data_IF_356558234331
#
_entry.id   IF_356558234331
#
_cell.length_a   1.000
_cell.length_b   1.000
_cell.length_c   1.000
_cell.angle_alpha   90.00
_cell.angle_beta   90.00
_cell.angle_gamma   90.00
#
_symmetry.space_group_name_H-M   'P 1'
#
loop_
_entity.id
_entity.type
_entity.pdbx_description
1 polymer ?
#
# COMPACT_ATOMS: atom_id res chain seq x y z
N UNK A 1 -8.87 51.65 23.63
CA UNK A 1 -9.74 50.28 23.57
C UNK A 1 -9.38 49.86 22.01
N UNK A 2 -8.55 49.53 21.43
CA UNK A 2 -8.44 48.76 20.07
C UNK A 2 -6.95 48.45 19.69
N UNK A 3 -6.60 46.95 20.07
CA UNK A 3 -4.87 46.89 20.02
C UNK A 3 -5.10 45.37 20.38
N UNK A 4 -5.94 45.06 20.38
CA UNK A 4 -6.47 43.33 20.97
C UNK A 4 -6.83 42.59 19.61
N UNK A 5 -7.11 43.21 19.02
CA UNK A 5 -7.52 42.05 17.49
C UNK A 5 -7.04 41.73 16.39
N UNK A 6 -5.69 41.97 16.35
CA UNK A 6 -4.44 41.83 15.41
C UNK A 6 -3.20 41.36 15.65
N UNK A 7 -3.82 40.22 16.40
CA UNK A 7 -2.37 39.21 16.87
C UNK A 7 -3.17 37.56 17.10
N UNK A 8 -4.21 37.53 17.00
CA UNK A 8 -5.17 36.65 16.90
C UNK A 8 -5.15 35.71 15.43
N UNK A 9 -5.21 36.34 14.45
CA UNK A 9 -4.93 35.88 12.83
C UNK A 9 -4.19 34.95 12.65
N UNK A 10 -2.42 35.11 12.73
CA UNK A 10 -1.33 34.73 12.82
C UNK A 10 -1.11 33.51 13.36
N UNK A 11 -1.52 33.31 14.62
CA UNK A 11 -1.67 31.93 15.57
C UNK A 11 -1.97 30.88 14.73
N UNK A 12 -3.26 30.86 14.07
CA UNK A 12 -4.43 29.53 13.63
C UNK A 12 -3.28 29.10 12.31
N UNK A 13 -2.11 29.63 11.37
CA UNK A 13 -1.92 29.07 10.60
C UNK A 13 -0.53 28.09 11.05
N UNK A 14 0.21 28.40 11.83
CA UNK A 14 1.31 27.75 12.67
C UNK A 14 0.85 26.08 13.15
N UNK A 15 -0.94 25.71 13.19
CA UNK A 15 -0.88 24.29 13.52
C UNK A 15 -1.62 23.33 12.38
N UNK A 16 -0.99 23.54 11.34
CA UNK A 16 -0.32 22.34 10.16
C UNK A 16 0.85 22.11 10.16
N UNK A 17 1.17 21.36 11.95
CA UNK A 17 1.81 20.02 11.56
C UNK A 17 1.79 19.03 10.52
N UNK A 18 2.37 18.87 9.15
CA UNK A 18 2.75 17.99 8.55
C UNK A 18 3.24 17.16 9.49
N UNK A 19 2.32 16.09 9.92
CA UNK A 19 2.59 14.83 10.70
C UNK A 19 2.92 13.94 9.75
N UNK A 20 3.85 14.44 9.21
CA UNK A 20 4.59 13.11 8.32
C UNK A 20 4.62 11.81 9.59
N UNK A 21 4.18 11.02 9.83
CA UNK A 21 4.05 9.78 10.43
C UNK A 21 5.15 9.48 9.92
N UNK A 22 5.94 8.53 10.47
CA UNK A 22 6.86 7.37 10.80
C UNK A 22 6.68 6.86 9.88
N UNK A 23 7.13 5.91 9.07
CA UNK A 23 7.22 4.62 8.05
C UNK A 23 7.41 3.34 9.67
N UNK A 24 6.14 2.88 10.08
CA UNK A 24 6.61 2.04 10.63
C UNK A 24 7.25 0.88 10.11
N UNK A 25 8.17 0.50 10.40
CA UNK A 25 8.88 -1.06 10.56
C UNK A 25 9.25 -1.71 11.71
N UNK A 26 8.50 -2.75 11.35
CA UNK A 26 8.93 -4.24 12.72
C UNK A 26 10.12 -4.62 12.35
N UNK A 27 11.33 -4.32 11.49
CA UNK A 27 12.43 -4.66 11.79
C UNK A 27 13.16 -3.66 13.07
N UNK A 28 13.14 -4.62 14.04
CA UNK A 28 14.44 -4.16 15.15
C UNK A 28 15.74 -3.69 13.98
N UNK A 29 16.34 -2.41 14.42
CA UNK A 29 17.58 -1.73 14.41
C UNK A 29 18.92 -2.70 13.63
N UNK A 30 18.02 -4.02 12.38
CA UNK A 30 18.89 -5.17 11.41
C UNK A 30 19.13 -4.02 9.95
N UNK A 31 20.28 -3.73 9.36
CA UNK A 31 20.73 -3.32 8.45
C UNK A 31 19.98 -3.35 7.17
N UNK A 32 20.03 -2.35 6.55
CA UNK A 32 19.68 -2.06 5.29
C UNK A 32 19.25 -3.62 4.31
N UNK A 33 17.88 -3.81 4.60
CA UNK A 33 17.55 -4.91 4.21
C UNK A 33 17.54 -5.02 2.84
N UNK A 34 18.48 -5.99 2.10
CA UNK A 34 19.01 -6.00 0.51
C UNK A 34 17.78 -6.80 -0.16
N UNK A 35 17.34 -6.03 -0.64
CA UNK A 35 15.81 -6.42 -1.53
C UNK A 35 16.15 -7.40 -2.43
N UNK A 36 16.87 -7.44 -2.98
CA UNK A 36 17.32 -8.34 -4.15
C UNK A 36 17.57 -9.90 -3.61
N UNK A 37 17.15 -10.01 -2.66
CA UNK A 37 16.79 -11.55 -1.91
C UNK A 37 15.44 -11.88 -1.79
N UNK A 38 14.90 -10.68 -1.62
CA UNK A 38 13.66 -10.77 -1.88
C UNK A 38 12.37 -11.18 -2.97
N UNK A 39 10.93 -11.47 -2.97
CA UNK A 39 10.12 -11.00 -3.71
C UNK A 39 9.18 -9.78 -3.25
N UNK A 40 9.28 -8.41 -3.68
CA UNK A 40 8.88 -7.12 -3.35
C UNK A 40 7.52 -7.33 -3.60
N UNK A 41 6.31 -7.83 -2.77
CA UNK A 41 5.21 -6.80 -3.47
C UNK A 41 4.51 -5.66 -2.70
N UNK A 42 4.05 -4.81 -3.78
CA UNK A 42 3.74 -3.41 -3.44
C UNK A 42 2.42 -3.17 -3.98
N UNK A 43 1.78 -2.81 -3.88
CA UNK A 43 0.27 -2.29 -3.89
C UNK A 43 0.21 -0.56 -5.21
N UNK A 44 -0.47 -0.46 -5.77
CA UNK A 44 -0.22 0.84 -6.60
C UNK A 44 -0.25 1.95 -5.97
N UNK A 45 -1.53 1.65 -5.19
CA UNK A 45 -1.39 2.85 -4.04
C UNK A 45 -0.01 3.56 -3.17
N UNK A 46 0.42 2.92 -3.00
CA UNK A 46 2.26 2.90 -2.36
C UNK A 46 2.88 3.78 -2.90
N UNK A 47 3.15 3.67 -4.68
CA UNK A 47 3.86 4.47 -6.05
C UNK A 47 3.32 5.79 -6.15
N UNK A 48 1.90 5.83 -5.99
CA UNK A 48 1.22 6.70 -7.07
C UNK A 48 0.92 7.88 -5.85
N UNK A 49 1.39 7.77 -4.76
CA UNK A 49 0.45 8.59 -3.11
C UNK A 49 0.87 9.95 -3.38
N UNK A 50 1.94 10.06 -3.88
CA UNK A 50 2.84 11.50 -4.23
C UNK A 50 1.96 12.61 -5.42
N UNK A 51 0.84 11.90 -5.91
CA UNK A 51 0.64 12.38 -7.22
C UNK A 51 -1.05 12.75 -7.19
N UNK A 52 -1.64 12.01 -6.38
CA UNK A 52 -3.36 11.98 -6.21
C UNK A 52 -4.11 13.27 -6.27
N UNK A 53 -4.25 13.38 -7.49
CA UNK A 53 -5.24 14.50 -7.78
C UNK A 53 -6.71 14.01 -6.80
N UNK A 54 -7.29 14.75 -5.95
CA UNK A 54 -8.61 15.02 -5.30
C UNK A 54 -10.24 14.22 -6.31
N UNK A 55 -9.24 14.33 -8.01
CA UNK A 55 -10.47 13.40 -8.65
C UNK A 55 -9.70 12.27 -9.37
N UNK A 56 -8.61 11.60 -8.52
CA UNK A 56 -8.15 10.31 -9.25
C UNK A 56 -9.59 9.38 -8.75
N UNK A 57 -10.17 8.71 -10.02
CA UNK A 57 -10.78 7.40 -9.22
C UNK A 57 -9.97 6.09 -9.59
N UNK A 58 -8.85 5.92 -8.35
CA UNK A 58 -8.08 4.85 -8.34
C UNK A 58 -8.64 4.69 -6.99
N UNK A 59 -8.46 3.17 -6.42
CA UNK A 59 -8.85 2.47 -5.49
C UNK A 59 -7.96 2.37 -4.69
N UNK A 60 -8.24 2.42 -3.20
CA UNK A 60 -7.39 2.19 -2.20
C UNK A 60 -7.13 0.91 -2.43
N UNK A 61 -5.89 0.05 -2.67
CA UNK A 61 -5.82 -1.07 -2.66
C UNK A 61 -4.78 -1.64 -1.18
N UNK A 62 -5.36 -2.92 -0.37
CA UNK A 62 -3.64 -2.62 0.52
C UNK A 62 -4.00 -4.29 0.94
N UNK A 63 -2.50 -5.00 1.22
CA UNK A 63 -2.60 -6.04 1.87
C UNK A 63 -2.78 -6.40 2.89
N UNK A 64 -3.66 -7.72 2.79
CA UNK A 64 -4.03 -7.85 3.90
C UNK A 64 -3.89 -9.12 4.67
N UNK A 65 -3.60 -10.40 3.54
CA UNK A 65 -2.92 -11.44 4.04
C UNK A 65 -2.08 -11.95 2.89
N UNK A 66 -1.02 -12.51 3.28
CA UNK A 66 -0.29 -13.63 2.75
C UNK A 66 0.23 -14.87 3.62
N UNK A 67 0.13 -15.91 2.63
CA UNK A 67 0.07 -17.31 2.98
C UNK A 67 -1.03 -17.22 4.17
N UNK A 68 -1.97 -16.88 3.98
CA UNK A 68 -3.26 -17.00 5.22
C UNK A 68 -3.11 -16.48 6.83
N UNK A 69 -2.17 -15.67 6.53
CA UNK A 69 -1.62 -14.97 7.83
C UNK A 69 -1.66 -13.58 7.28
N UNK A 70 -2.34 -13.16 8.34
CA UNK A 70 -2.28 -11.24 8.73
C UNK A 70 -1.06 -10.78 8.63
N UNK A 71 -0.80 -9.66 7.50
CA UNK A 71 -0.16 -9.16 7.25
C UNK A 71 0.58 -8.04 8.74
N UNK A 72 -0.11 -7.91 9.74
CA UNK A 72 0.03 -7.44 10.87
C UNK A 72 1.49 -8.08 11.75
N UNK A 73 0.83 -9.80 11.87
CA UNK A 73 1.44 -10.75 12.25
C UNK A 73 2.46 -11.47 11.82
N UNK A 74 2.68 -11.04 10.78
CA UNK A 74 4.19 -11.59 10.40
C UNK A 74 5.15 -10.92 9.87
N UNK A 75 6.22 -11.54 10.82
CA UNK A 75 7.46 -11.15 10.94
C UNK A 75 8.91 -10.46 10.06
N UNK A 76 7.93 -10.20 9.03
CA UNK A 76 9.28 -10.33 7.89
C UNK A 76 8.81 -8.93 6.83
N UNK A 77 8.17 -7.90 7.24
CA UNK A 77 7.69 -6.87 6.18
C UNK A 77 7.62 -5.50 6.47
N UNK A 78 8.82 -5.14 5.81
CA UNK A 78 8.82 -3.83 6.10
C UNK A 78 7.50 -2.94 5.35
N UNK A 79 7.09 -2.95 6.27
CA UNK A 79 5.47 -1.88 6.02
C UNK A 79 5.75 -0.53 5.77
N UNK A 80 5.72 -0.02 4.86
CA UNK A 80 5.20 1.53 5.07
C UNK A 80 3.75 1.63 5.28
N UNK A 81 3.24 1.92 6.51
CA UNK A 81 2.03 2.31 7.11
C UNK A 81 1.58 3.63 6.28
N UNK A 82 0.60 3.97 5.84
CA UNK A 82 0.11 5.16 6.11
C UNK A 82 -1.40 4.89 5.83
N UNK A 83 -2.24 5.65 7.14
CA UNK A 83 -3.94 4.88 7.38
C UNK A 83 -3.74 3.57 8.16
N UNK A 84 -2.92 2.81 8.39
CA UNK A 84 -3.06 1.25 9.16
C UNK A 84 -3.01 0.80 8.49
N UNK A 85 -2.47 0.52 7.11
CA UNK A 85 -2.64 -1.14 6.28
C UNK A 85 -1.58 -0.90 5.63
N UNK A 86 -0.91 -1.92 5.48
CA UNK A 86 0.28 -2.57 4.33
C UNK A 86 0.34 -2.52 2.89
N UNK A 87 0.39 -1.85 2.73
CA UNK A 87 0.64 -1.69 0.98
C UNK A 87 1.96 -1.68 0.53
N UNK A 88 2.71 -2.40 1.12
CA UNK A 88 4.07 -3.43 0.61
C UNK A 88 4.53 -4.54 1.76
N UNK A 89 5.20 -5.73 1.08
CA UNK A 89 5.36 -7.12 1.50
C UNK A 89 6.45 -7.61 0.70
N UNK A 90 7.62 -7.44 1.73
CA UNK A 90 8.70 -8.42 1.51
C UNK A 90 8.96 -9.58 1.75
N UNK A 91 8.93 -10.46 0.66
CA UNK A 91 8.38 -12.19 0.60
C UNK A 91 9.96 -12.65 0.11
N UNK A 92 10.12 -14.25 0.95
CA UNK A 92 10.80 -15.07 0.50
C UNK A 92 10.37 -15.62 -1.20
N UNK A 93 11.81 -15.80 -2.48
CA UNK A 93 11.25 -16.66 -3.35
C UNK A 93 10.16 -18.00 -3.06
N UNK A 94 9.47 -17.61 -4.09
CA UNK A 94 8.65 -19.72 -4.18
C UNK A 94 6.93 -19.11 -4.21
N UNK A 95 6.40 -19.80 -4.29
CA UNK A 95 4.83 -20.06 -4.31
C UNK A 95 3.94 -19.49 -3.07
N UNK A 96 2.87 -18.09 -3.45
CA UNK A 96 2.58 -17.29 -2.60
C UNK A 96 1.16 -16.96 -2.89
N UNK A 97 0.34 -17.15 -2.01
CA UNK A 97 -1.45 -16.53 -1.59
C UNK A 97 -1.16 -15.24 -0.92
N UNK A 98 -1.97 -14.14 -1.65
CA UNK A 98 -2.26 -12.78 -1.04
C UNK A 98 -3.83 -12.45 -0.90
N UNK A 99 -4.28 -11.79 -0.01
CA UNK A 99 -5.62 -11.10 0.07
C UNK A 99 -5.11 -9.88 0.20
N UNK A 100 -5.81 -9.65 -0.86
CA UNK A 100 -5.87 -7.61 -1.09
C UNK A 100 -7.03 -7.37 -0.84
N UNK A 101 -7.29 -6.13 0.24
CA UNK A 101 -8.63 -5.37 0.45
C UNK A 101 -8.45 -4.07 -0.58
N UNK A 102 -10.11 -3.58 -1.02
CA UNK A 102 -9.95 -2.71 -1.70
C UNK A 102 -11.33 -2.16 -1.27
N UNK A 103 -11.55 -0.67 -1.35
CA UNK A 103 -12.12 -0.29 -1.13
C UNK A 103 -13.25 0.37 -2.29
N UNK A 104 -14.46 0.64 -2.51
CA UNK A 104 -15.65 0.76 -3.11
C UNK A 104 -16.08 1.97 -2.99
N UNK A 105 -17.29 2.96 -2.87
CA UNK A 105 -18.12 4.12 -2.29
C UNK A 105 -18.88 3.50 -1.68
N UNK A 106 -19.15 2.30 -1.32
CA UNK A 106 -20.53 2.42 -0.49
C UNK A 106 -19.78 1.02 0.50
N UNK A 107 -18.69 0.50 0.45
CA UNK A 107 -18.31 -0.67 1.21
C UNK A 107 -17.10 -1.17 0.94
N UNK A 108 -16.20 -1.89 1.26
CA UNK A 108 -14.84 -2.56 0.90
C UNK A 108 -15.30 -4.26 0.47
N UNK A 109 -14.20 -4.48 -0.23
CA UNK A 109 -14.24 -5.93 -0.81
C UNK A 109 -13.03 -6.40 -0.47
N UNK A 110 -12.66 -8.04 -1.30
CA UNK A 110 -11.30 -8.53 -1.57
C UNK A 110 -10.99 -9.28 -2.94
N UNK A 111 -10.18 -9.34 -2.67
CA UNK A 111 -9.61 -10.23 -4.30
C UNK A 111 -8.42 -11.30 -3.63
N UNK A 112 -8.49 -12.28 -3.56
CA UNK A 112 -7.34 -13.39 -3.18
C UNK A 112 -6.78 -13.92 -4.54
N UNK A 113 -5.07 -13.42 -4.49
CA UNK A 113 -4.71 -14.55 -5.83
C UNK A 113 -3.28 -15.28 -5.09
N UNK A 114 -2.97 -16.35 -6.44
CA UNK A 114 -1.90 -16.89 -6.31
C UNK A 114 -0.64 -16.14 -7.15
N UNK A 115 0.49 -16.51 -6.97
CA UNK A 115 1.40 -16.17 -7.65
C UNK A 115 2.90 -16.48 -7.30
N UNK A 116 4.00 -16.93 -8.44
CA UNK A 116 4.95 -17.06 -8.03
C UNK A 116 6.37 -16.33 -7.95
N UNK A 117 6.74 -16.01 -6.89
CA UNK A 117 7.90 -14.73 -6.79
C UNK A 117 9.29 -15.47 -6.46
N UNK A 118 9.94 -14.57 -7.60
CA UNK A 118 11.62 -15.00 -7.97
C UNK A 118 12.22 -13.65 -7.00
N UNK A 119 13.42 -13.92 -6.59
CA UNK A 119 13.76 -13.07 -5.76
C UNK A 119 14.97 -11.60 -6.65
N UNK A 120 14.40 -10.61 -6.00
CA UNK A 120 14.42 -9.19 -6.31
C UNK A 120 13.64 -8.98 -7.39
N UNK A 121 12.60 -10.08 -8.31
CA UNK A 121 11.39 -9.01 -8.34
C UNK A 121 10.55 -8.75 -7.70
N UNK A 122 10.08 -7.39 -8.31
CA UNK A 122 8.93 -6.42 -7.81
C UNK A 122 7.59 -6.66 -8.31
N UNK A 123 6.43 -7.45 -7.76
CA UNK A 123 5.50 -7.59 -7.84
C UNK A 123 4.74 -6.31 -7.52
N UNK A 124 3.94 -5.86 -8.88
CA UNK A 124 2.95 -4.76 -8.32
C UNK A 124 1.61 -5.33 -8.74
N UNK A 125 0.79 -5.30 -7.64
CA UNK A 125 -0.67 -4.89 -7.54
C UNK A 125 -1.53 -3.80 -7.98
N UNK A 126 -2.26 -3.92 -9.32
CA UNK A 126 -2.43 -2.44 -9.58
C UNK A 126 -4.36 -3.11 -9.89
N UNK A 127 -5.00 -1.35 -9.94
CA UNK A 127 -6.19 -1.52 -10.07
C UNK A 127 -6.76 -0.58 -11.32
N UNK A 128 -8.10 -0.65 -11.63
CA UNK A 128 -8.66 0.35 -12.34
C UNK A 128 -9.95 0.07 -12.53
N UNK A 129 -10.42 1.05 -12.34
CA UNK A 129 -12.12 1.20 -12.12
C UNK A 129 -12.51 1.26 -13.81
N UNK A 130 -13.90 0.02 -13.76
CA UNK A 130 -14.07 -0.39 -15.21
C UNK A 130 -15.78 -0.32 -14.98
N UNK A 131 -16.02 0.46 -13.92
CA UNK A 131 -17.75 0.87 -13.45
C UNK A 131 -18.00 1.45 -12.33
N UNK A 132 -19.31 1.71 -12.27
CA UNK A 132 -19.39 2.26 -10.93
C UNK A 132 -19.46 1.43 -9.97
N UNK A 133 -18.85 1.26 -8.92
CA UNK A 133 -18.32 -0.22 -8.28
C UNK A 133 -18.16 -1.45 -8.58
N UNK A 134 -17.12 -0.86 -10.01
CA UNK A 134 -16.74 -2.16 -10.47
C UNK A 134 -15.61 -1.81 -10.67
N UNK A 135 -14.29 -2.43 -10.25
CA UNK A 135 -12.74 -2.74 -10.26
C UNK A 135 -11.87 -3.65 -10.74
N UNK A 136 -10.87 -3.56 -11.39
CA UNK A 136 -10.21 -4.87 -12.03
C UNK A 136 -9.41 -4.80 -11.03
N UNK A 137 -8.62 -5.56 -10.51
CA UNK A 137 -7.30 -5.83 -9.63
C UNK A 137 -6.95 -6.80 -10.41
N UNK A 138 -5.79 -6.65 -10.78
CA UNK A 138 -4.43 -7.63 -11.47
C UNK A 138 -3.42 -7.55 -10.71
N UNK A 139 -2.15 -8.77 -10.51
CA UNK A 139 -0.82 -8.55 -10.47
C UNK A 139 0.34 -8.53 -11.60
N UNK A 140 1.03 -7.90 -11.99
CA UNK A 140 1.84 -7.68 -12.30
C UNK A 140 3.58 -7.81 -12.20
N UNK A 141 4.24 -8.08 -12.77
CA UNK A 141 5.85 -7.66 -12.62
C UNK A 141 6.02 -6.41 -13.23
N UNK A 142 6.73 -5.79 -12.17
CA UNK A 142 6.81 -4.35 -12.58
C UNK A 142 8.15 -4.25 -13.10
N UNK A 143 8.89 -4.55 -13.76
CA UNK A 143 9.76 -4.42 -14.64
C UNK A 143 9.49 -4.57 -15.76
N UNK A 144 8.22 -5.58 -16.86
CA UNK A 144 7.95 -6.15 -17.75
C UNK A 144 6.72 -5.86 -17.45
N UNK A 145 5.68 -5.73 -17.33
CA UNK A 145 4.45 -4.97 -17.17
C UNK A 145 3.61 -6.76 -17.03
N UNK A 146 4.19 -8.03 -17.38
CA UNK A 146 3.74 -9.00 -17.28
C UNK A 146 2.66 -9.35 -15.87
N UNK A 147 1.53 -10.07 -16.53
CA UNK A 147 0.46 -10.48 -15.55
C UNK A 147 1.34 -12.01 -14.73
N UNK A 148 1.34 -12.04 -13.78
CA UNK A 148 2.12 -12.90 -12.75
C UNK A 148 1.34 -13.25 -11.66
N UNK A 149 -0.12 -12.82 -11.46
CA UNK A 149 -1.29 -13.38 -10.60
C UNK A 149 -2.12 -14.01 -11.10
N UNK A 150 -2.39 -15.41 -10.49
CA UNK A 150 -3.90 -15.80 -10.84
C UNK A 150 -4.77 -15.22 -9.63
N UNK A 151 -5.90 -14.77 -10.19
CA UNK A 151 -6.82 -14.54 -9.52
C UNK A 151 -7.51 -15.63 -8.90
N UNK A 152 -7.64 -16.43 -7.31
CA UNK A 152 -8.41 -17.47 -6.44
C UNK A 152 -10.40 -16.62 -5.95
N UNK A 153 -10.42 -17.36 -5.98
CA UNK A 153 -11.95 -17.35 -4.93
C UNK A 153 -12.58 -17.82 -3.89
#
# INVERSE_FOLDING_TARGET
>A
MSKISMVLSVAILCLCGCAEMPAYSNLGSVDVLDESRYTVLETESYIEQAQRSYISFQAKLNIIRVDGKKVGDIPFSTYFYKNNSPQQAMLQPGGHSVQLKYVLPRHFMYADFEFEGKAGQKVMARTKYIGLNRIDIWLEDAATGELVGKRIR
#
